data_IF_777000940684
#
_entry.id   IF_777000940684
#
_cell.length_a   1.000
_cell.length_b   1.000
_cell.length_c   1.000
_cell.angle_alpha   90.00
_cell.angle_beta   90.00
_cell.angle_gamma   90.00
#
_symmetry.space_group_name_H-M   'P 1'
#
loop_
_entity.id
_entity.type
_entity.pdbx_description
1 polymer ?
#
# COMPACT_ATOMS: atom_id res chain seq x y z
N UNK A 1 9.93 11.09 4.80
CA UNK A 1 11.21 12.19 4.32
C UNK A 1 11.00 12.88 2.98
N UNK A 2 10.90 14.19 3.20
CA UNK A 2 10.58 15.43 2.28
C UNK A 2 11.86 15.45 1.32
N UNK A 3 11.83 15.23 -0.16
CA UNK A 3 13.09 14.91 -0.21
C UNK A 3 13.02 16.57 -1.23
N UNK A 4 13.53 17.46 -0.13
CA UNK A 4 14.19 18.56 -0.55
C UNK A 4 15.53 19.30 -1.99
N UNK A 5 15.60 18.40 -2.49
CA UNK A 5 16.60 18.36 -3.84
C UNK A 5 16.58 17.32 -4.55
N UNK A 6 15.94 17.20 -5.93
CA UNK A 6 16.11 15.99 -6.81
C UNK A 6 17.45 15.97 -7.02
N UNK A 7 18.31 14.91 -6.42
CA UNK A 7 19.89 14.61 -6.95
C UNK A 7 19.39 13.88 -7.92
N UNK A 8 19.79 14.56 -9.16
CA UNK A 8 20.12 13.39 -10.34
C UNK A 8 21.49 12.68 -10.51
N UNK A 9 21.11 11.55 -11.43
CA UNK A 9 22.64 10.53 -11.14
C UNK A 9 23.66 11.52 -11.60
N UNK A 10 23.99 12.37 -12.38
CA UNK A 10 25.38 13.01 -12.76
C UNK A 10 25.40 13.66 -11.15
N UNK A 11 24.92 13.83 -10.50
CA UNK A 11 24.92 14.90 -8.83
C UNK A 11 25.50 13.64 -8.20
N UNK A 12 24.97 12.12 -8.24
CA UNK A 12 25.05 11.42 -7.34
C UNK A 12 26.68 10.79 -7.42
N UNK A 13 27.27 10.49 -9.27
CA UNK A 13 28.34 10.33 -9.48
C UNK A 13 30.07 11.22 -9.20
N UNK A 14 28.85 12.48 -8.86
CA UNK A 14 30.23 13.42 -8.06
C UNK A 14 30.80 13.39 -6.36
N UNK A 15 30.00 12.35 -6.35
CA UNK A 15 29.81 12.47 -4.80
C UNK A 15 31.22 11.28 -3.64
N UNK A 16 31.74 10.69 -4.97
CA UNK A 16 33.29 9.52 -4.78
C UNK A 16 34.20 10.91 -4.88
N UNK A 17 34.11 11.87 -5.57
CA UNK A 17 34.96 12.99 -5.72
C UNK A 17 35.14 14.22 -4.31
N UNK A 18 33.67 14.53 -4.37
CA UNK A 18 33.86 15.35 -2.84
C UNK A 18 33.99 14.36 -1.49
N UNK A 19 33.90 13.25 -1.65
CA UNK A 19 33.80 12.17 -0.09
C UNK A 19 34.63 10.74 -0.69
N UNK A 20 36.10 10.88 -1.21
CA UNK A 20 36.86 10.29 -1.60
C UNK A 20 36.80 8.88 -0.54
N UNK A 21 36.80 9.13 0.86
CA UNK A 21 37.09 8.14 2.27
C UNK A 21 35.76 7.23 2.24
N UNK A 22 34.94 7.31 1.39
CA UNK A 22 33.33 6.99 1.97
C UNK A 22 33.38 5.74 0.92
N UNK A 23 33.91 5.21 -0.09
CA UNK A 23 33.94 3.90 -1.04
C UNK A 23 32.39 3.94 -1.50
N UNK A 24 31.99 5.24 -1.68
CA UNK A 24 30.48 5.27 -2.40
C UNK A 24 30.63 4.50 -3.48
N UNK A 25 29.57 3.24 -3.78
CA UNK A 25 29.32 2.73 -4.72
C UNK A 25 28.31 3.81 -6.18
N UNK A 26 28.47 2.96 -7.35
CA UNK A 26 27.84 3.14 -8.13
C UNK A 26 26.12 3.71 -7.73
N UNK A 27 25.68 4.69 -8.21
CA UNK A 27 23.79 5.05 -7.96
C UNK A 27 23.12 3.70 -8.37
N UNK A 28 22.88 2.51 -9.32
CA UNK A 28 23.00 1.49 -9.56
C UNK A 28 22.61 0.24 -8.90
N UNK A 29 24.36 0.55 -8.07
CA UNK A 29 24.39 -0.91 -6.77
C UNK A 29 23.79 -0.11 -5.87
N UNK A 30 23.78 1.39 -5.05
CA UNK A 30 23.42 2.19 -4.03
C UNK A 30 21.56 1.89 -4.38
N UNK A 31 21.34 2.29 -4.75
CA UNK A 31 19.65 1.84 -5.37
C UNK A 31 19.43 0.50 -4.94
N UNK A 32 20.03 -0.17 -5.72
CA UNK A 32 19.28 -2.00 -5.61
C UNK A 32 20.03 -2.05 -4.68
N UNK A 33 20.85 -1.63 -3.61
CA UNK A 33 20.94 -1.99 -1.92
C UNK A 33 20.22 -1.54 -0.99
N UNK A 34 19.62 -0.81 -1.42
CA UNK A 34 18.69 0.41 -0.47
C UNK A 34 16.98 -0.15 -0.62
N UNK A 35 16.95 -0.80 -2.43
CA UNK A 35 15.74 -1.66 -2.25
C UNK A 35 15.77 -3.13 -1.75
N UNK A 36 16.89 -3.52 -2.00
CA UNK A 36 17.46 -4.84 -0.85
C UNK A 36 16.98 -5.04 0.77
N UNK A 37 17.81 -3.48 1.31
CA UNK A 37 17.39 -2.92 2.64
C UNK A 37 16.29 -2.71 2.85
N UNK A 38 15.09 -2.60 2.29
CA UNK A 38 13.73 -2.05 2.50
C UNK A 38 13.10 -2.99 2.10
N UNK A 39 13.10 -4.39 2.21
CA UNK A 39 12.49 -5.60 2.21
C UNK A 39 11.27 -5.55 1.71
N UNK A 40 11.14 -4.83 0.88
CA UNK A 40 9.69 -4.74 -0.41
C UNK A 40 10.11 -3.76 -1.42
N UNK A 41 10.04 -4.87 -2.46
CA UNK A 41 9.85 -4.35 -4.05
C UNK A 41 8.46 -4.06 -4.36
N UNK A 42 8.73 -3.08 -5.20
CA UNK A 42 7.54 -2.56 -6.16
C UNK A 42 7.19 -3.91 -7.08
N UNK A 43 5.70 -3.81 -7.76
CA UNK A 43 5.23 -4.89 -8.00
C UNK A 43 4.53 -4.38 -9.29
N UNK A 44 4.80 -4.45 -10.72
CA UNK A 44 4.51 -4.00 -11.36
C UNK A 44 3.01 -4.59 -11.73
N UNK A 45 1.71 -4.19 -12.01
CA UNK A 45 0.60 -4.79 -12.62
C UNK A 45 0.09 -3.95 -13.46
N UNK A 46 0.02 -4.96 -14.53
CA UNK A 46 -0.46 -5.15 -15.97
C UNK A 46 -2.20 -4.50 -16.20
N UNK A 47 -2.44 -3.06 -16.31
CA UNK A 47 -3.86 -2.61 -16.19
C UNK A 47 -4.58 -2.17 -17.30
N UNK A 48 -5.56 -2.10 -17.78
CA UNK A 48 -6.71 -1.81 -18.77
C UNK A 48 -6.11 -0.32 -18.81
N UNK A 49 -6.58 0.03 -20.27
CA UNK A 49 -5.74 1.66 -20.46
C UNK A 49 -6.73 1.84 -20.20
N UNK A 50 -8.18 1.84 -19.79
CA UNK A 50 -9.01 2.68 -19.23
C UNK A 50 -9.08 2.71 -17.93
N UNK A 51 -8.26 1.90 -17.43
CA UNK A 51 -8.44 1.80 -16.04
C UNK A 51 -9.32 0.97 -15.30
N UNK A 52 -10.05 0.63 -16.01
CA UNK A 52 -11.12 -0.44 -15.91
C UNK A 52 -10.68 -1.65 -14.63
N UNK A 53 -9.81 -2.51 -15.13
CA UNK A 53 -9.41 -3.42 -14.15
C UNK A 53 -7.81 -3.45 -14.34
N UNK A 54 -6.94 -4.37 -13.29
CA UNK A 54 -5.86 -4.60 -13.28
C UNK A 54 -6.11 -6.67 -13.79
N UNK A 55 -4.81 -6.25 -14.83
CA UNK A 55 -5.03 -8.31 -15.09
C UNK A 55 -4.39 -9.10 -14.21
N UNK A 56 -4.47 -9.35 -13.23
CA UNK A 56 -4.08 -9.80 -11.52
C UNK A 56 -5.18 -10.60 -10.74
N UNK A 57 -5.15 -11.40 -10.25
CA UNK A 57 -6.00 -12.57 -9.50
C UNK A 57 -6.77 -13.31 -10.84
N UNK A 58 -8.20 -13.29 -10.97
CA UNK A 58 -9.13 -13.88 -11.88
C UNK A 58 -9.10 -13.08 -13.14
N UNK A 59 -8.08 -12.30 -13.03
CA UNK A 59 -8.25 -11.79 -14.55
C UNK A 59 -6.62 -11.88 -14.82
N UNK A 60 -5.37 -12.63 -14.77
CA UNK A 60 -3.85 -12.97 -14.69
C UNK A 60 -4.10 -13.40 -16.56
N UNK A 61 -4.74 -14.42 -16.82
CA UNK A 61 -4.28 -14.99 -17.79
C UNK A 61 -5.38 -14.46 -19.52
N UNK A 62 -6.09 -13.03 -18.54
CA UNK A 62 -6.79 -12.18 -19.48
C UNK A 62 -5.63 -11.31 -20.48
N UNK A 63 -6.29 -11.39 -22.39
CA UNK A 63 -5.76 -10.45 -22.83
C UNK A 63 -6.48 -9.58 -23.14
N UNK A 64 -7.80 -9.33 -23.30
CA UNK A 64 -8.86 -8.45 -22.94
C UNK A 64 -9.25 -8.04 -22.30
N UNK A 65 -9.64 -6.74 -21.61
CA UNK A 65 -10.44 -6.27 -21.01
C UNK A 65 -11.81 -7.11 -20.94
N UNK A 66 -12.32 -7.45 -19.48
CA UNK A 66 -13.60 -7.73 -19.60
C UNK A 66 -14.49 -6.85 -19.85
N UNK A 67 -14.31 -5.45 -19.73
CA UNK A 67 -15.48 -4.86 -19.06
C UNK A 67 -15.64 -3.26 -20.65
N UNK A 68 -14.61 -3.21 -21.37
CA UNK A 68 -14.13 -2.53 -21.85
C UNK A 68 -13.70 -3.13 -23.65
N UNK A 69 -13.33 -3.95 -23.41
CA UNK A 69 -13.06 -4.92 -24.53
C UNK A 69 -11.56 -4.37 -25.07
N UNK A 70 -10.60 -3.51 -24.45
CA UNK A 70 -9.41 -3.03 -25.21
C UNK A 70 -8.55 -4.12 -24.52
N UNK A 71 -7.57 -4.25 -25.91
CA UNK A 71 -6.57 -5.28 -25.30
C UNK A 71 -5.76 -4.69 -24.51
N UNK A 72 -4.75 -5.82 -23.57
CA UNK A 72 -4.16 -5.87 -22.28
C UNK A 72 -2.77 -5.01 -23.16
N UNK A 73 -2.27 -5.95 -24.59
CA UNK A 73 -1.30 -5.48 -25.07
C UNK A 73 -1.50 -4.60 -25.93
N UNK A 74 -0.11 -3.72 -26.65
CA UNK A 74 -0.27 -3.26 -27.39
C UNK A 74 0.08 -3.94 -29.01
N UNK A 75 -0.67 -3.64 -29.93
CA UNK A 75 -0.40 -4.27 -31.14
C UNK A 75 0.97 -4.59 -31.55
N UNK A 76 2.27 -4.24 -31.35
CA UNK A 76 3.48 -4.06 -31.59
C UNK A 76 4.13 -4.95 -30.94
N UNK A 77 3.74 -5.24 -29.86
CA UNK A 77 4.76 -5.99 -28.40
C UNK A 77 3.80 -6.27 -27.93
N UNK A 78 4.47 -7.18 -26.92
CA UNK A 78 4.05 -7.95 -25.55
C UNK A 78 4.24 -7.21 -24.69
N UNK A 79 4.20 -5.94 -24.50
CA UNK A 79 3.88 -4.44 -23.66
C UNK A 79 2.86 -4.20 -23.35
N UNK A 80 2.31 -4.15 -22.40
CA UNK A 80 0.93 -3.96 -21.81
C UNK A 80 0.70 -2.42 -21.79
N UNK A 81 -0.58 -1.85 -22.26
CA UNK A 81 -0.90 -0.28 -22.31
C UNK A 81 -0.32 0.10 -20.95
N UNK A 82 -0.77 0.11 -19.73
CA UNK A 82 -0.85 0.57 -18.71
C UNK A 82 -0.43 -0.33 -17.81
N UNK A 83 0.53 0.45 -16.63
CA UNK A 83 0.90 -0.32 -15.77
C UNK A 83 0.96 0.01 -14.29
N UNK A 84 0.45 -0.02 -13.50
CA UNK A 84 -0.16 0.42 -11.75
C UNK A 84 1.18 -0.31 -11.22
N UNK A 85 1.88 0.38 -10.46
CA UNK A 85 3.06 0.29 -9.37
C UNK A 85 2.71 -0.16 -8.01
N UNK A 86 2.41 -1.29 -7.73
CA UNK A 86 1.61 -1.76 -6.51
C UNK A 86 3.00 -1.86 -5.25
N UNK A 87 2.75 -1.17 -4.37
CA UNK A 87 3.93 -1.68 -2.72
C UNK A 87 2.62 -2.52 -1.86
N UNK A 88 3.51 -3.66 -2.06
CA UNK A 88 2.85 -5.00 -1.37
C UNK A 88 2.53 -4.68 0.43
N UNK A 89 1.33 -5.12 0.53
CA UNK A 89 0.90 -4.43 1.76
C UNK A 89 1.15 -5.29 3.43
N UNK A 90 1.38 -6.93 2.45
CA UNK A 90 1.51 -7.92 4.00
C UNK A 90 2.95 -7.71 4.34
N UNK A 91 4.29 -7.46 3.27
CA UNK A 91 5.46 -7.33 3.98
C UNK A 91 5.42 -6.10 4.96
N UNK A 92 4.96 -5.14 4.48
CA UNK A 92 5.02 -4.14 5.50
C UNK A 92 4.54 -4.61 6.94
N UNK A 93 3.12 -5.07 6.87
CA UNK A 93 2.41 -5.16 8.21
C UNK A 93 3.24 -6.56 9.07
N UNK A 94 4.20 -7.38 8.19
CA UNK A 94 4.89 -8.27 9.32
C UNK A 94 5.76 -7.56 9.85
N UNK A 95 6.53 -6.41 8.92
CA UNK A 95 7.51 -5.66 9.55
C UNK A 95 6.98 -4.52 11.04
N UNK A 96 5.63 -4.55 10.68
CA UNK A 96 5.27 -3.79 12.16
C UNK A 96 5.77 -4.63 13.17
N UNK A 97 5.55 -6.24 13.30
CA UNK A 97 5.89 -7.69 14.40
C UNK A 97 7.02 -7.64 14.81
N UNK A 98 7.61 -7.10 13.97
CA UNK A 98 9.63 -7.39 13.74
C UNK A 98 9.89 -6.41 14.24
N UNK A 99 9.30 -5.17 14.99
CA UNK A 99 9.70 -3.92 15.61
C UNK A 99 9.17 -3.57 16.37
N UNK A 100 10.46 -3.82 18.08
CA UNK A 100 9.59 -3.97 19.13
C UNK A 100 8.71 -2.48 19.65
N UNK A 101 9.43 -1.59 18.94
CA UNK A 101 8.52 -0.24 18.86
C UNK A 101 7.18 0.31 18.35
N UNK A 102 7.61 -0.36 17.27
CA UNK A 102 6.04 -0.71 16.46
C UNK A 102 4.87 -1.72 17.19
N UNK A 103 4.99 -2.77 17.44
CA UNK A 103 4.65 -3.84 18.71
C UNK A 103 3.71 -2.72 19.43
N UNK A 104 4.76 -2.06 20.11
CA UNK A 104 3.69 -1.10 21.15
C UNK A 104 2.94 -0.39 20.72
N UNK A 105 3.36 0.36 19.61
CA UNK A 105 2.14 1.40 19.04
C UNK A 105 0.97 0.76 18.78
N UNK A 106 0.96 -0.31 18.51
CA UNK A 106 0.05 -1.36 17.67
C UNK A 106 -0.90 -1.31 19.06
N UNK A 107 -0.70 -1.00 20.00
CA UNK A 107 -1.76 -1.17 21.38
C UNK A 107 -2.29 -0.32 21.73
N UNK A 108 -2.04 0.97 20.79
CA UNK A 108 -2.69 2.14 21.50
C UNK A 108 -4.13 1.76 21.47
N UNK A 109 -4.98 1.04 20.67
CA UNK A 109 -6.33 1.09 20.41
C UNK A 109 -6.49 0.39 21.77
N UNK A 110 -6.09 -0.65 22.20
CA UNK A 110 -6.57 -1.48 23.46
C UNK A 110 -6.64 -0.67 24.92
N UNK A 111 -5.51 0.17 25.22
CA UNK A 111 -4.99 1.21 26.45
C UNK A 111 -6.14 2.53 25.91
N UNK A 112 -7.16 2.54 24.77
CA UNK A 112 -7.78 3.71 24.87
C UNK A 112 -8.71 3.41 25.52
N UNK A 113 -9.33 4.50 26.40
CA UNK A 113 -10.38 4.83 26.86
C UNK A 113 -11.41 5.77 26.26
N UNK A 114 -12.41 4.90 26.15
CA UNK A 114 -13.47 6.01 25.05
C UNK A 114 -14.30 7.17 26.29
N UNK A 115 -14.37 8.02 25.39
CA UNK A 115 -15.09 9.09 25.86
C UNK A 115 -16.76 9.63 25.55
N UNK A 116 -17.47 9.13 26.88
CA UNK A 116 -18.92 10.12 26.94
C UNK A 116 -19.53 10.79 26.40
N UNK A 117 -18.43 11.77 26.45
CA UNK A 117 -18.74 13.02 26.38
C UNK A 117 -18.06 13.72 24.73
N UNK A 118 -17.21 13.37 24.57
CA UNK A 118 -17.10 13.41 23.48
C UNK A 118 -16.42 12.93 21.99
N UNK A 119 -16.16 12.67 21.25
CA UNK A 119 -15.51 11.91 19.91
C UNK A 119 -14.12 12.41 19.67
N UNK A 120 -12.83 12.13 20.64
CA UNK A 120 -11.64 12.15 20.13
C UNK A 120 -10.99 11.47 19.30
N UNK A 121 -11.33 10.34 19.04
CA UNK A 121 -10.73 8.76 18.32
C UNK A 121 -11.85 8.13 17.76
N UNK A 122 -11.76 7.08 16.51
CA UNK A 122 -12.38 6.64 15.83
C UNK A 122 -13.07 5.46 17.01
N UNK A 123 -12.38 4.93 18.11
CA UNK A 123 -12.82 3.90 18.75
C UNK A 123 -13.61 4.77 19.50
N UNK A 124 -13.88 5.73 19.92
CA UNK A 124 -15.19 6.63 20.62
C UNK A 124 -16.28 6.33 19.88
N UNK A 125 -16.40 5.49 18.67
CA UNK A 125 -17.31 5.15 17.70
C UNK A 125 -18.32 4.36 18.02
N UNK A 126 -19.67 3.87 17.75
CA UNK A 126 -20.88 3.08 18.05
C UNK A 126 -20.28 1.90 17.11
N UNK A 127 -19.72 1.72 16.27
CA UNK A 127 -19.38 0.58 15.20
C UNK A 127 -18.60 0.27 15.78
N UNK A 128 -17.57 0.74 16.73
CA UNK A 128 -15.83 0.53 16.74
C UNK A 128 -16.95 -0.86 18.34
N UNK A 129 -17.43 -0.05 19.16
CA UNK A 129 -17.70 -0.99 20.29
C UNK A 129 -18.49 -2.17 19.93
N UNK A 130 -19.18 -1.99 19.03
CA UNK A 130 -20.29 -3.05 18.24
C UNK A 130 -19.60 -3.97 17.55
N UNK A 131 -18.59 -3.85 16.59
CA UNK A 131 -17.23 -4.93 16.29
C UNK A 131 -16.74 -5.32 17.37
N UNK A 132 -16.33 -4.95 18.58
CA UNK A 132 -15.12 -5.47 19.88
C UNK A 132 -16.64 -6.84 20.41
N UNK A 133 -17.23 -6.91 20.30
CA UNK A 133 -18.30 -7.73 20.88
C UNK A 133 -18.92 -8.73 19.61
N UNK A 134 -18.97 -8.45 18.81
CA UNK A 134 -19.46 -9.57 17.68
C UNK A 134 -18.13 -10.40 17.04
N UNK A 135 -18.60 -11.76 16.77
CA UNK A 135 -17.80 -12.48 16.36
C UNK A 135 -17.69 -12.13 14.85
N UNK A 136 -15.90 -12.55 14.37
CA UNK A 136 -15.39 -12.49 12.71
C UNK A 136 -16.40 -13.50 11.94
N UNK A 137 -16.85 -13.24 11.14
CA UNK A 137 -17.71 -14.33 10.12
C UNK A 137 -16.62 -13.67 8.69
N UNK A 138 -16.69 -14.81 7.63
CA UNK A 138 -16.10 -14.86 6.41
C UNK A 138 -17.16 -15.72 5.45
N UNK A 139 -17.95 -14.92 4.86
CA UNK A 139 -19.14 -16.06 3.92
C UNK A 139 -19.96 -16.33 5.16
N UNK A 140 -20.35 -17.43 5.43
CA UNK A 140 -21.08 -18.26 6.00
C UNK A 140 -20.43 -18.60 7.07
N UNK A 141 -19.44 -18.29 7.62
CA UNK A 141 -18.83 -19.12 8.80
C UNK A 141 -18.21 -18.16 9.85
N UNK A 142 -18.82 -18.47 10.91
CA UNK A 142 -18.07 -17.65 11.94
C UNK A 142 -17.11 -18.14 12.35
N UNK A 143 -15.85 -17.42 12.93
CA UNK A 143 -14.71 -17.47 13.72
C UNK A 143 -14.71 -17.75 14.90
N UNK A 144 -13.46 -18.17 15.78
CA UNK A 144 -13.72 -18.11 17.18
C UNK A 144 -13.29 -17.22 18.06
N UNK A 145 -12.71 -16.07 17.35
CA UNK A 145 -12.85 -14.77 17.85
C UNK A 145 -13.70 -13.50 17.47
N UNK A 146 -13.23 -12.78 18.42
CA UNK A 146 -14.12 -11.17 17.80
C UNK A 146 -13.31 -10.35 16.99
N UNK A 147 -13.87 -9.28 16.40
CA UNK A 147 -13.20 -8.29 15.85
C UNK A 147 -12.28 -7.69 16.63
N UNK A 148 -11.61 -7.03 17.16
CA UNK A 148 -10.36 -6.47 17.72
C UNK A 148 -10.45 -6.94 19.10
N UNK A 149 -10.36 -8.49 18.95
CA UNK A 149 -10.13 -9.41 19.86
C UNK A 149 -8.21 -9.03 20.72
N UNK A 150 -7.48 -9.35 20.01
CA UNK A 150 -6.03 -9.22 20.19
C UNK A 150 -5.44 -7.80 19.85
N UNK A 151 -5.12 -6.97 21.25
CA UNK A 151 -4.22 -6.32 21.36
C UNK A 151 -3.68 -5.52 20.62
N UNK A 152 -3.03 -5.86 19.35
CA UNK A 152 -2.48 -5.39 18.18
C UNK A 152 -3.07 -5.58 16.85
N UNK A 153 -4.48 -6.20 16.74
CA UNK A 153 -5.06 -6.30 15.72
C UNK A 153 -4.71 -4.47 15.03
N UNK A 154 -5.05 -4.71 13.26
CA UNK A 154 -4.75 -3.58 12.82
C UNK A 154 -5.83 -3.52 11.88
N UNK A 155 -6.47 -2.19 12.28
CA UNK A 155 -8.02 -2.13 11.55
C UNK A 155 -7.73 -1.34 9.73
N UNK A 156 -7.82 -1.58 8.93
CA UNK A 156 -7.62 -1.14 7.36
C UNK A 156 -8.96 -0.75 7.34
N UNK A 157 -8.46 0.89 6.90
CA UNK A 157 -9.78 1.32 6.44
C UNK A 157 -9.28 1.71 5.10
N UNK A 158 -10.58 1.13 4.07
CA UNK A 158 -10.22 1.46 2.74
C UNK A 158 -11.67 2.65 2.60
N UNK A 159 -11.03 4.12 1.82
CA UNK A 159 -11.76 5.08 1.61
C UNK A 159 -11.67 5.01 0.14
N UNK A 160 -12.55 4.77 -0.64
CA UNK A 160 -12.73 5.48 -2.51
C UNK A 160 -13.66 6.35 -2.33
N UNK A 161 -12.82 7.55 -2.83
CA UNK A 161 -13.60 8.80 -3.37
C UNK A 161 -14.61 8.86 -4.00
N UNK A 162 -16.18 8.76 -3.56
CA UNK A 162 -16.96 9.12 -4.56
C UNK A 162 -16.97 9.80 -5.39
N UNK A 163 -16.36 9.89 -7.02
CA UNK A 163 -16.95 10.51 -7.71
C UNK A 163 -17.25 11.79 -7.73
N UNK A 164 -16.44 13.22 -8.30
CA UNK A 164 -16.31 14.35 -7.82
C UNK A 164 -17.58 14.59 -9.33
N UNK A 165 -18.80 14.71 -8.62
CA UNK A 165 -20.14 14.99 -9.42
C UNK A 165 -20.55 16.26 -10.49
N UNK A 166 -19.25 17.10 -10.38
CA UNK A 166 -19.06 18.18 -10.77
C UNK A 166 -17.74 18.25 -11.22
N UNK A 167 -17.53 17.68 -12.47
CA UNK A 167 -16.63 18.51 -13.62
C UNK A 167 -14.88 18.06 -13.47
N UNK A 168 -14.71 17.37 -14.75
CA UNK A 168 -13.48 16.70 -15.13
C UNK A 168 -12.22 16.24 -14.55
N UNK A 169 -11.68 15.19 -14.26
CA UNK A 169 -10.27 15.07 -14.28
C UNK A 169 -10.29 13.81 -15.22
N UNK A 170 -9.46 14.14 -16.17
CA UNK A 170 -8.91 13.35 -17.54
C UNK A 170 -7.93 12.03 -16.42
N UNK A 171 -7.21 12.29 -15.45
CA UNK A 171 -6.34 11.37 -14.99
C UNK A 171 -7.12 11.01 -13.53
N UNK A 172 -6.87 9.64 -13.04
CA UNK A 172 -6.36 9.29 -11.13
C UNK A 172 -5.72 8.07 -11.66
N UNK A 173 -4.81 8.53 -10.65
CA UNK A 173 -4.11 7.24 -10.17
C UNK A 173 -4.19 6.75 -9.22
#
# INVERSE_FOLDING_TARGET
>A
VKIETHMNEKTFQSLPFAFPESNLQSWKVTKARAAWLARFQPVPYDCCINSCCCFVGPHADENTCPYCKEPRFRSDSKHPHKRFIYIPLIPRLVSFFRSPYMVEKLRYRAGFTESDVNITDIFDGNLYSHLCVQNVSIGENDLPHKFFQFPRDIALGLSTDGFAPWRRRTKTC
#
